data_IF_391926252335
#
_entry.id   IF_391926252335
#
_cell.length_a   1.000
_cell.length_b   1.000
_cell.length_c   1.000
_cell.angle_alpha   90.00
_cell.angle_beta   90.00
_cell.angle_gamma   90.00
#
_symmetry.space_group_name_H-M   'P 1'
#
loop_
_entity.id
_entity.type
_entity.pdbx_description
1 polymer ?
#
# COMPACT_ATOMS: atom_id res chain seq x y z
N UNK A 1 -5.19 -0.43 8.25
CA UNK A 1 -5.88 0.77 7.63
C UNK A 1 -5.91 1.58 6.44
N UNK A 2 -6.96 1.22 5.35
CA UNK A 2 -7.13 1.45 4.67
C UNK A 2 -7.00 3.69 4.52
N UNK A 3 -6.31 4.61 4.54
CA UNK A 3 -6.68 5.90 4.24
C UNK A 3 -6.37 6.40 2.39
N UNK A 4 -7.46 7.23 1.72
CA UNK A 4 -6.78 8.02 1.01
C UNK A 4 -7.05 8.71 1.04
N UNK A 5 -6.49 10.08 0.26
CA UNK A 5 -6.66 11.76 0.13
C UNK A 5 -6.89 11.68 -1.33
N UNK A 6 -7.37 10.23 -1.93
CA UNK A 6 -7.75 10.83 -3.56
C UNK A 6 -9.33 10.63 -3.68
N UNK A 7 -10.23 11.02 -2.79
CA UNK A 7 -11.11 12.14 -3.12
C UNK A 7 -11.31 12.84 -2.00
N UNK A 8 -11.29 13.85 -2.96
CA UNK A 8 -10.85 15.40 -2.55
C UNK A 8 -12.46 16.55 -2.46
N UNK A 9 -13.29 16.56 -3.35
CA UNK A 9 -14.33 17.14 -3.48
C UNK A 9 -15.24 16.22 -4.17
N UNK A 10 -16.33 15.93 -3.37
CA UNK A 10 -17.07 14.69 -3.80
C UNK A 10 -18.33 15.47 -4.11
N UNK A 11 -19.18 15.60 -5.58
CA UNK A 11 -20.07 15.43 -5.18
C UNK A 11 -21.62 14.78 -4.78
N UNK A 12 -21.07 13.22 -5.01
CA UNK A 12 -21.32 12.37 -4.30
C UNK A 12 -20.96 11.46 -3.76
N UNK A 13 -21.19 11.04 -2.55
CA UNK A 13 -20.92 9.60 -1.68
C UNK A 13 -21.46 9.03 -0.92
N UNK A 14 -21.10 7.54 -1.10
CA UNK A 14 -22.12 6.69 -0.13
C UNK A 14 -20.73 5.68 -0.02
N UNK A 15 -21.23 5.58 1.67
CA UNK A 15 -20.13 4.40 2.22
C UNK A 15 -20.99 2.79 3.08
N UNK A 16 -20.85 1.81 3.22
CA UNK A 16 -21.54 0.68 3.54
C UNK A 16 -20.65 -0.28 4.49
N UNK A 17 -20.88 -0.03 5.66
CA UNK A 17 -19.50 -0.68 6.68
C UNK A 17 -21.15 -1.48 7.42
N UNK A 18 -20.68 -3.41 6.93
CA UNK A 18 -21.27 -4.85 7.57
C UNK A 18 -19.98 -5.16 8.38
N UNK A 19 -20.32 -5.52 9.44
CA UNK A 19 -19.85 -6.39 10.62
C UNK A 19 -20.17 -7.55 10.53
N UNK A 20 -20.05 -8.65 10.89
CA UNK A 20 -20.68 -9.69 11.49
C UNK A 20 -19.00 -10.40 12.55
N UNK A 21 -19.40 -11.31 13.19
CA UNK A 21 -18.29 -11.81 14.43
C UNK A 21 -16.68 -12.49 13.21
N UNK A 22 -17.28 -12.54 12.33
CA UNK A 22 -15.99 -13.29 11.86
C UNK A 22 -15.40 -12.84 10.20
N UNK A 23 -16.42 -11.46 9.89
CA UNK A 23 -16.82 -10.83 8.49
C UNK A 23 -16.51 -9.36 8.61
N UNK A 24 -15.82 -8.63 7.78
CA UNK A 24 -16.47 -7.34 7.84
C UNK A 24 -16.25 -6.50 6.39
N UNK A 25 -17.07 -6.32 5.85
CA UNK A 25 -17.25 -5.22 4.75
C UNK A 25 -17.38 -3.67 4.49
N UNK A 26 -16.39 -3.10 3.80
CA UNK A 26 -16.47 -2.04 3.36
C UNK A 26 -16.44 -1.94 2.14
N UNK A 27 -17.82 -1.09 1.62
CA UNK A 27 -17.81 -0.14 0.47
C UNK A 27 -18.25 1.06 0.40
N UNK A 28 -17.47 1.59 -0.18
CA UNK A 28 -17.50 3.25 -0.62
C UNK A 28 -17.43 3.54 -2.04
N UNK A 29 -18.07 4.30 -2.27
CA UNK A 29 -18.63 4.65 -3.74
C UNK A 29 -18.94 6.57 -3.66
N UNK A 30 -18.06 7.23 -4.69
CA UNK A 30 -18.47 8.50 -4.74
C UNK A 30 -17.60 9.09 -6.34
N UNK A 31 -18.75 10.28 -6.45
CA UNK A 31 -18.17 11.26 -7.87
C UNK A 31 -17.63 12.18 -7.19
N UNK A 32 -15.97 12.74 -7.95
CA UNK A 32 -15.13 13.71 -7.13
C UNK A 32 -15.42 14.22 -8.40
N UNK A 33 -15.24 15.62 -8.02
CA UNK A 33 -15.29 16.60 -9.08
C UNK A 33 -14.50 16.91 -9.72
N UNK A 34 -13.24 17.39 -8.43
CA UNK A 34 -11.84 17.62 -8.58
C UNK A 34 -11.40 16.68 -8.32
N UNK A 35 -10.39 15.30 -8.72
CA UNK A 35 -9.77 14.53 -8.81
C UNK A 35 -7.80 14.37 -9.11
N UNK A 36 -7.71 14.38 -7.65
CA UNK A 36 -5.83 14.39 -7.27
C UNK A 36 -5.83 13.05 -8.06
N UNK A 37 -4.28 13.21 -8.73
CA UNK A 37 -3.41 12.22 -9.41
C UNK A 37 -2.10 12.44 -9.02
N UNK A 38 -1.80 11.36 -8.46
CA UNK A 38 -0.26 11.15 -8.05
C UNK A 38 0.01 10.05 -8.73
N UNK A 39 1.62 10.39 -9.99
CA UNK A 39 2.38 9.71 -10.58
C UNK A 39 3.41 9.33 -9.68
N UNK A 40 3.71 8.02 -9.02
CA UNK A 40 5.12 7.94 -8.27
C UNK A 40 6.03 7.70 -9.68
N UNK A 41 7.34 7.91 -9.08
CA UNK A 41 8.30 7.52 -9.45
C UNK A 41 9.52 6.88 -8.65
N UNK A 42 10.86 6.29 -8.78
CA UNK A 42 11.68 5.95 -8.10
C UNK A 42 12.35 7.29 -7.39
N UNK A 43 12.39 8.39 -7.80
CA UNK A 43 12.92 9.25 -6.56
C UNK A 43 12.10 10.29 -6.53
N UNK A 44 10.90 10.55 -7.10
CA UNK A 44 9.95 11.79 -6.59
C UNK A 44 8.60 11.24 -7.11
N UNK A 45 7.85 12.20 -6.53
CA UNK A 45 6.29 12.18 -7.16
C UNK A 45 5.53 13.35 -7.75
N UNK A 46 4.81 13.17 -8.83
CA UNK A 46 4.09 14.40 -9.77
C UNK A 46 2.89 14.24 -9.42
N UNK A 47 2.23 15.54 -9.12
CA UNK A 47 0.75 15.73 -8.22
C UNK A 47 0.35 16.64 -9.42
N UNK A 48 -1.20 16.08 -9.73
CA UNK A 48 -2.07 17.23 -10.55
C UNK A 48 -3.35 17.00 -9.87
N UNK A 49 -4.20 17.66 -10.34
CA UNK A 49 -5.62 17.88 -10.29
C UNK A 49 -6.17 17.56 -11.76
N UNK A 50 -6.71 16.55 -11.81
CA UNK A 50 -7.86 16.05 -12.80
C UNK A 50 -9.38 16.16 -13.00
N UNK A 51 -9.48 15.43 -14.06
CA UNK A 51 -11.10 15.47 -14.32
C UNK A 51 -11.92 14.69 -13.47
N UNK A 52 -13.44 14.99 -13.10
CA UNK A 52 -14.03 14.44 -12.50
C UNK A 52 -13.90 13.03 -12.51
N UNK A 53 -13.93 12.29 -11.64
CA UNK A 53 -14.19 10.56 -11.85
C UNK A 53 -14.92 10.82 -10.70
N UNK A 54 -15.23 8.48 -11.30
CA UNK A 54 -16.08 7.63 -10.78
C UNK A 54 -15.20 6.84 -9.95
N UNK A 55 -15.65 6.70 -8.40
CA UNK A 55 -14.30 6.12 -7.58
C UNK A 55 -15.19 4.47 -6.70
N UNK A 56 -14.62 3.44 -6.79
CA UNK A 56 -15.34 2.52 -6.17
C UNK A 56 -13.91 2.08 -5.02
N UNK A 57 -14.30 1.82 -3.69
CA UNK A 57 -13.97 0.79 -3.23
C UNK A 57 -14.70 -0.27 -1.81
N UNK A 58 -14.09 -1.31 -2.70
CA UNK A 58 -14.46 -2.80 -2.39
C UNK A 58 -13.22 -3.34 -1.04
N UNK A 59 -13.89 -3.76 0.25
CA UNK A 59 -12.83 -4.40 1.12
C UNK A 59 -13.69 -5.31 2.11
N UNK A 60 -12.94 -6.76 1.64
CA UNK A 60 -13.76 -7.40 2.44
C UNK A 60 -11.99 -8.27 3.40
N UNK A 61 -13.09 -8.30 4.78
CA UNK A 61 -11.97 -9.04 5.61
C UNK A 61 -12.28 -10.42 6.53
N UNK A 62 -11.91 -11.78 6.29
CA UNK A 62 -12.48 -12.77 6.78
C UNK A 62 -11.25 -12.77 8.36
N UNK A 63 -12.13 -12.56 9.78
CA UNK A 63 -11.11 -12.92 11.03
C UNK A 63 -10.93 -14.89 11.00
N UNK A 64 -9.54 -15.25 10.65
CA UNK A 64 -9.98 -16.77 10.80
C UNK A 64 -9.95 -17.37 12.26
N UNK A 65 -9.43 -16.50 13.05
CA UNK A 65 -8.88 -16.72 14.68
C UNK A 65 -8.59 -15.03 15.36
N UNK A 66 -8.38 -15.89 16.62
CA UNK A 66 -8.43 -14.26 17.12
C UNK A 66 -7.23 -13.41 17.30
N UNK A 67 -6.12 -14.46 16.23
CA UNK A 67 -4.79 -13.00 15.64
C UNK A 67 -4.63 -13.30 14.42
N UNK A 68 -5.87 -13.83 13.80
CA UNK A 68 -5.24 -14.09 12.29
C UNK A 68 -6.09 -13.91 11.49
N UNK A 69 -6.29 -12.98 10.33
CA UNK A 69 -7.45 -12.55 8.96
C UNK A 69 -6.68 -12.69 7.98
N UNK A 70 -7.45 -12.46 7.18
CA UNK A 70 -7.47 -12.46 5.95
C UNK A 70 -8.45 -11.56 5.05
N UNK A 71 -7.80 -10.86 4.04
CA UNK A 71 -8.50 -9.75 3.19
C UNK A 71 -8.16 -9.25 1.72
N UNK A 72 -9.08 -8.94 0.77
CA UNK A 72 -9.42 -8.73 -0.03
C UNK A 72 -9.88 -7.66 -0.61
N UNK A 73 -9.33 -6.50 -1.21
CA UNK A 73 -9.19 -4.98 -1.62
C UNK A 73 -9.81 -4.94 -2.99
N UNK A 74 -10.42 -4.01 -3.27
CA UNK A 74 -10.31 -3.84 -4.86
C UNK A 74 -10.59 -2.56 -4.99
N UNK A 75 -10.33 -1.30 -5.56
CA UNK A 75 -10.07 0.00 -5.90
C UNK A 75 -10.31 0.11 -7.25
N UNK A 76 -11.21 0.88 -7.77
CA UNK A 76 -11.66 1.32 -8.87
C UNK A 76 -11.82 2.71 -8.83
N UNK A 77 -11.08 3.76 -9.92
CA UNK A 77 -10.86 4.84 -10.48
C UNK A 77 -10.95 4.86 -12.15
N UNK A 78 -12.40 5.39 -12.24
CA UNK A 78 -12.76 6.26 -13.74
C UNK A 78 -12.59 7.42 -13.83
N UNK A 79 -11.96 8.32 -15.15
CA UNK A 79 -11.66 9.66 -14.76
C UNK A 79 -13.13 10.03 -16.65
N UNK A 80 -13.47 10.99 -16.66
CA UNK A 80 -14.25 11.43 -17.73
C UNK A 80 -13.33 11.36 -19.14
N UNK A 81 -12.11 11.37 -18.51
CA UNK A 81 -11.55 11.61 -20.14
C UNK A 81 -10.85 10.60 -20.58
N UNK A 82 -11.26 9.38 -20.58
CA UNK A 82 -10.93 7.75 -20.69
C UNK A 82 -9.64 7.37 -20.02
N UNK A 83 -9.58 7.60 -18.87
CA UNK A 83 -8.47 6.89 -17.81
C UNK A 83 -9.44 5.93 -16.95
N UNK A 84 -8.57 5.27 -16.72
CA UNK A 84 -8.70 4.32 -15.21
C UNK A 84 -7.98 3.81 -14.66
N UNK A 85 -7.68 3.43 -13.02
CA UNK A 85 -7.07 2.86 -12.77
C UNK A 85 -7.80 2.07 -11.85
N UNK A 86 -7.33 0.31 -11.65
CA UNK A 86 -7.88 -0.81 -11.14
C UNK A 86 -6.77 -1.46 -10.90
N UNK A 87 -6.84 -1.40 -9.18
CA UNK A 87 -6.09 -2.10 -8.00
C UNK A 87 -7.12 -3.57 -7.54
N UNK A 88 -6.80 -4.40 -7.38
CA UNK A 88 -7.22 -5.74 -6.75
C UNK A 88 -5.59 -6.51 -5.86
N UNK A 89 -5.91 -6.83 -4.35
CA UNK A 89 -4.99 -6.68 -3.78
C UNK A 89 -5.39 -8.14 -2.64
N UNK A 90 -4.73 -8.65 -2.11
CA UNK A 90 -5.00 -9.61 -0.90
C UNK A 90 -4.00 -9.05 0.16
N UNK A 91 -4.60 -9.30 1.48
CA UNK A 91 -3.80 -8.80 2.65
C UNK A 91 -3.77 -10.35 3.99
N UNK A 92 -2.99 -10.28 4.46
CA UNK A 92 -3.13 -11.48 5.53
C UNK A 92 -2.19 -10.93 7.03
N UNK A 93 -2.98 -11.34 8.10
CA UNK A 93 -2.19 -11.36 9.31
C UNK A 93 -2.28 -12.73 10.05
N UNK A 94 -1.13 -13.51 10.03
CA UNK A 94 -1.12 -14.88 10.70
C UNK A 94 -0.18 -15.10 11.92
N UNK A 95 -0.72 -15.50 12.75
CA UNK A 95 -0.24 -15.85 13.93
C UNK A 95 -0.17 -16.99 14.34
N UNK A 96 1.20 -17.55 13.99
CA UNK A 96 1.57 -18.98 14.00
C UNK A 96 1.72 -19.81 15.38
N UNK A 97 2.06 -18.28 16.09
CA UNK A 97 2.34 -19.28 17.53
C UNK A 97 2.37 -17.33 18.62
N UNK A 98 2.56 -17.98 19.63
CA UNK A 98 2.82 -16.83 20.88
C UNK A 98 3.58 -15.88 19.97
N UNK A 99 5.01 -15.82 19.78
CA UNK A 99 5.95 -15.46 19.40
C UNK A 99 5.95 -15.36 17.80
N UNK A 100 5.29 -15.90 16.79
CA UNK A 100 5.25 -15.67 15.51
C UNK A 100 4.35 -15.08 14.98
N UNK A 101 4.62 -14.05 13.94
CA UNK A 101 3.62 -13.37 13.45
C UNK A 101 3.89 -12.73 11.83
N UNK A 102 3.63 -13.11 10.97
CA UNK A 102 3.36 -13.03 9.51
C UNK A 102 2.32 -12.19 8.64
N UNK A 103 3.18 -11.33 8.01
CA UNK A 103 2.09 -10.40 7.61
C UNK A 103 2.28 -10.05 5.94
N UNK A 104 1.54 -9.89 5.48
CA UNK A 104 1.80 -9.78 3.55
C UNK A 104 1.00 -8.82 3.04
N UNK A 105 0.88 -7.97 2.35
CA UNK A 105 0.31 -7.27 1.08
C UNK A 105 0.24 -7.86 -0.37
N UNK A 106 -0.35 -7.74 -1.06
CA UNK A 106 -0.20 -8.05 -2.47
C UNK A 106 -1.09 -7.74 -3.46
N UNK A 107 -0.79 -6.53 -4.24
CA UNK A 107 -1.66 -5.84 -4.86
C UNK A 107 -0.90 -6.13 -6.31
N UNK A 108 -2.39 -6.22 -7.62
CA UNK A 108 -1.88 -5.78 -8.93
C UNK A 108 -2.82 -4.71 -9.28
N UNK A 109 -2.37 -3.64 -10.28
CA UNK A 109 -3.14 -2.65 -10.91
C UNK A 109 -2.56 -2.90 -12.62
N UNK A 110 -3.79 -2.17 -12.92
CA UNK A 110 -4.38 -2.44 -14.19
C UNK A 110 -4.53 -0.96 -14.55
N UNK A 111 -3.98 -0.31 -15.22
CA UNK A 111 -3.83 1.10 -15.75
C UNK A 111 -3.87 1.93 -17.09
N UNK A 112 -4.83 3.12 -17.53
CA UNK A 112 -4.99 3.50 -18.50
C UNK A 112 -5.14 4.82 -17.69
N UNK A 113 -3.82 5.61 -18.12
CA UNK A 113 -3.58 7.48 -17.95
C UNK A 113 -4.86 8.06 -18.67
N UNK A 114 -4.96 8.88 -18.08
CA UNK A 114 -5.83 10.41 -18.93
C UNK A 114 -4.85 10.79 -19.67
N UNK A 115 -5.00 11.78 -20.64
CA UNK A 115 -4.19 12.87 -21.23
C UNK A 115 -4.07 13.89 -20.87
N UNK A 116 -3.10 14.03 -20.34
CA UNK A 116 -2.39 15.93 -19.86
C UNK A 116 -1.16 16.00 -19.12
N UNK A 117 -1.17 17.49 -19.60
CA UNK A 117 0.58 17.80 -19.83
C UNK A 117 0.82 18.71 -18.86
N UNK A 118 0.72 18.08 -17.46
CA UNK A 118 1.16 18.60 -16.19
C UNK A 118 2.16 18.36 -15.91
N UNK A 119 2.61 17.23 -16.85
CA UNK A 119 4.25 16.37 -16.18
C UNK A 119 4.91 16.52 -17.82
N UNK A 120 6.13 18.03 -17.23
CA UNK A 120 7.06 18.27 -18.18
C UNK A 120 8.35 17.32 -18.14
N UNK A 121 8.42 16.07 -18.28
CA UNK A 121 9.44 14.91 -17.96
C UNK A 121 9.71 14.24 -18.99
N UNK A 122 11.01 14.24 -19.29
CA UNK A 122 11.48 12.72 -20.29
C UNK A 122 11.70 11.96 -19.76
N UNK A 123 11.48 11.46 -18.60
CA UNK A 123 11.62 10.32 -17.38
C UNK A 123 11.03 8.98 -17.94
N UNK A 124 11.63 8.38 -18.08
CA UNK A 124 10.81 6.71 -18.14
C UNK A 124 10.95 5.53 -17.39
N UNK A 125 10.06 4.65 -17.08
CA UNK A 125 10.01 3.92 -16.54
C UNK A 125 9.76 2.46 -17.27
N UNK A 126 10.23 1.30 -17.06
CA UNK A 126 10.66 0.16 -18.24
C UNK A 126 10.22 0.66 -19.89
N UNK A 127 9.39 0.40 -20.53
CA UNK A 127 8.77 0.68 -21.71
C UNK A 127 8.06 2.01 -22.00
N UNK A 128 7.54 2.77 -20.73
CA UNK A 128 6.61 3.63 -20.38
C UNK A 128 7.41 4.86 -20.58
N UNK A 129 6.21 6.08 -20.23
CA UNK A 129 6.82 7.81 -20.00
C UNK A 129 6.39 7.94 -18.64
N UNK A 130 6.83 8.97 -17.82
CA UNK A 130 6.35 9.78 -16.83
C UNK A 130 5.01 10.54 -16.93
N UNK A 131 5.26 10.94 -18.67
CA UNK A 131 4.14 11.91 -19.34
C UNK A 131 2.60 11.35 -18.75
N UNK A 132 1.56 11.94 -18.89
CA UNK A 132 0.49 11.28 -18.82
C UNK A 132 0.10 11.77 -19.93
N UNK A 133 0.38 10.66 -20.90
CA UNK A 133 0.26 10.73 -22.49
C UNK A 133 -0.94 9.44 -23.19
N UNK A 134 -2.04 8.65 -22.12
CA UNK A 134 -2.75 7.96 -22.07
C UNK A 134 -2.72 6.43 -22.37
N UNK A 135 -1.03 5.83 -22.25
CA UNK A 135 -0.18 4.78 -22.30
C UNK A 135 -1.62 3.72 -20.88
N UNK A 136 -1.13 2.60 -21.68
CA UNK A 136 -2.03 1.71 -20.34
C UNK A 136 -0.75 0.58 -19.92
N UNK A 137 -0.51 0.48 -18.81
CA UNK A 137 0.25 -0.43 -18.18
C UNK A 137 -0.33 -1.60 -17.03
N UNK A 138 0.49 -2.52 -16.80
CA UNK A 138 0.36 -3.20 -15.52
C UNK A 138 1.21 -3.37 -14.50
N UNK A 139 1.06 -3.02 -13.55
CA UNK A 139 1.82 -3.18 -12.29
C UNK A 139 1.55 -4.30 -10.85
N UNK A 140 2.66 -4.70 -10.15
CA UNK A 140 2.77 -5.30 -8.47
C UNK A 140 2.96 -4.31 -7.61
N UNK A 141 2.94 -4.82 -6.20
CA UNK A 141 3.42 -4.31 -4.85
C UNK A 141 3.14 -5.56 -4.62
N UNK A 142 4.39 -5.73 -3.39
CA UNK A 142 4.37 -6.82 -2.59
C UNK A 142 4.67 -6.19 -1.64
N UNK A 143 4.27 -6.72 -0.44
CA UNK A 143 4.72 -6.03 1.31
C UNK A 143 4.91 -7.32 1.88
N UNK A 144 6.23 -7.71 2.58
CA UNK A 144 5.83 -8.73 3.60
C UNK A 144 6.73 -8.88 4.42
N UNK A 145 6.29 -9.37 5.65
CA UNK A 145 7.32 -8.97 7.13
C UNK A 145 6.77 -10.82 8.31
N UNK A 146 8.01 -11.16 8.36
CA UNK A 146 7.97 -12.06 9.33
C UNK A 146 8.52 -11.38 10.44
N UNK A 147 7.81 -11.35 11.40
CA UNK A 147 8.29 -10.69 12.84
C UNK A 147 8.16 -12.23 14.13
N UNK A 148 9.29 -12.02 14.92
CA UNK A 148 9.39 -12.63 16.03
C UNK A 148 9.75 -11.59 17.35
N UNK A 149 9.20 -11.89 18.61
CA UNK A 149 8.92 -11.42 19.71
C UNK A 149 8.84 -11.82 20.47
N UNK A 150 9.46 -12.37 21.77
CA UNK A 150 10.00 -13.07 22.62
C UNK A 150 10.11 -12.22 23.65
N UNK A 151 10.57 -12.27 25.21
CA UNK A 151 10.44 -11.06 26.24
C UNK A 151 11.91 -10.60 26.17
N UNK A 152 12.85 -11.15 25.40
CA UNK A 152 13.90 -10.31 25.63
C UNK A 152 14.48 -9.96 23.92
N UNK A 153 14.24 -11.02 23.13
CA UNK A 153 14.32 -10.99 21.76
C UNK A 153 13.38 -10.58 20.47
N UNK A 154 13.94 -9.62 19.72
CA UNK A 154 12.72 -9.14 18.61
C UNK A 154 14.05 -9.37 17.68
N UNK A 155 13.08 -9.85 16.37
CA UNK A 155 13.43 -10.46 15.09
C UNK A 155 12.39 -10.01 14.30
N UNK A 156 12.97 -9.19 13.16
CA UNK A 156 11.85 -8.58 12.32
C UNK A 156 12.86 -8.50 10.57
N UNK A 157 11.93 -9.39 9.53
CA UNK A 157 12.67 -9.41 8.34
C UNK A 157 11.03 -8.88 7.68
N UNK A 158 11.44 -8.06 6.57
CA UNK A 158 10.70 -7.26 5.83
C UNK A 158 11.05 -7.56 3.87
N UNK A 159 10.53 -7.35 3.13
CA UNK A 159 10.36 -7.43 2.24
C UNK A 159 9.29 -6.69 1.03
N UNK A 160 10.15 -5.52 1.06
CA UNK A 160 9.17 -4.72 -0.76
C UNK A 160 9.79 -5.17 -1.61
N UNK A 161 8.20 -5.26 -2.62
CA UNK A 161 8.88 -5.04 -3.99
C UNK A 161 7.21 -4.34 -4.79
N UNK A 162 7.92 -3.15 -5.32
CA UNK A 162 7.26 -2.55 -6.48
C UNK A 162 7.81 -1.94 -7.70
N UNK A 163 6.81 -2.82 -8.85
CA UNK A 163 7.30 -2.71 -9.89
C UNK A 163 7.12 -1.21 -10.07
N UNK A 164 8.08 -0.61 -11.00
CA UNK A 164 8.14 0.80 -11.73
C UNK A 164 6.81 0.61 -12.39
N UNK A 165 5.52 0.07 -12.97
CA UNK A 165 4.57 0.49 -13.30
C UNK A 165 3.69 0.27 -11.95
N UNK A 166 3.35 0.04 -11.23
CA UNK A 166 2.51 0.32 -10.01
C UNK A 166 2.08 1.68 -9.60
N UNK A 167 0.55 1.62 -9.66
CA UNK A 167 0.22 2.61 -9.40
C UNK A 167 -0.95 2.36 -8.97
N UNK A 168 -1.42 3.51 -8.05
CA UNK A 168 -2.71 3.36 -6.59
C UNK A 168 -3.81 4.86 -6.93
N UNK A 169 -4.36 4.94 -7.55
CA UNK A 169 -4.81 6.84 -8.03
C UNK A 169 -6.05 6.49 -6.63
N UNK A 170 -6.63 5.41 -6.34
CA UNK A 170 -7.50 5.26 -4.96
C UNK A 170 -6.20 5.57 -3.27
N UNK A 171 -5.42 4.84 -3.69
CA UNK A 171 -3.90 4.96 -2.78
C UNK A 171 -3.29 6.06 -2.43
N UNK A 172 -2.40 5.97 -1.55
CA UNK A 172 -1.07 6.62 -1.39
C UNK A 172 0.31 5.65 -1.66
N UNK A 173 0.81 6.03 -3.09
CA UNK A 173 1.95 5.63 -3.02
C UNK A 173 2.86 6.40 -3.60
N UNK A 174 4.01 6.96 -3.21
CA UNK A 174 4.80 7.87 -3.44
C UNK A 174 5.91 7.65 -3.94
N UNK A 175 6.16 6.17 -4.42
CA UNK A 175 7.74 5.75 -4.65
C UNK A 175 7.45 4.22 -5.40
N UNK A 176 7.80 4.27 -6.79
CA UNK A 176 7.56 2.75 -7.22
C UNK A 176 9.26 2.66 -7.53
N UNK A 177 9.00 1.52 -8.14
CA UNK A 177 10.69 0.78 -8.94
C UNK A 177 11.71 1.00 -7.71
N UNK A 178 10.97 0.13 -6.21
CA UNK A 178 11.62 -0.23 -5.28
C UNK A 178 11.85 -1.80 -4.92
N UNK A 179 12.62 -2.39 -4.34
CA UNK A 179 13.12 -3.77 -4.43
C UNK A 179 13.82 -3.43 -3.10
N UNK A 180 13.32 -4.17 -1.98
CA UNK A 180 14.00 -3.88 -0.36
C UNK A 180 13.63 -4.63 0.37
N UNK A 181 14.75 -5.29 1.23
CA UNK A 181 14.66 -6.60 2.04
C UNK A 181 15.75 -5.37 3.16
N UNK A 182 15.01 -5.87 4.52
CA UNK A 182 15.50 -5.65 5.42
C UNK A 182 15.18 -6.39 6.84
N UNK A 183 16.65 -6.85 7.69
CA UNK A 183 16.44 -7.41 8.79
C UNK A 183 16.67 -6.60 10.24
N UNK A 184 15.94 -7.11 10.34
CA UNK A 184 16.52 -6.44 12.28
C UNK A 184 16.24 -7.46 13.63
N UNK A 185 17.56 -7.30 14.33
CA UNK A 185 17.67 -8.03 15.21
C UNK A 185 17.42 -7.02 16.57
N UNK A 186 16.90 -7.61 17.74
CA UNK A 186 17.08 -6.37 19.09
C UNK A 186 17.02 -7.36 19.96
N UNK A 187 17.82 -7.46 21.21
CA UNK A 187 18.51 -8.07 22.56
C UNK A 187 17.65 -6.49 23.30
N UNK A 188 16.90 -7.21 24.60
CA UNK A 188 16.60 -6.01 25.96
C UNK A 188 16.07 -6.99 26.88
N UNK A 189 17.63 -6.41 27.64
CA UNK A 189 17.38 -7.51 29.21
C UNK A 189 16.94 -6.07 30.38
N UNK A 190 16.05 -7.09 31.01
CA UNK A 190 15.11 -5.56 32.40
C UNK A 190 16.06 -6.41 34.01
N UNK A 191 17.20 -5.70 34.15
CA UNK A 191 18.07 -5.76 35.03
C UNK A 191 17.04 -4.89 36.59
N UNK A 192 17.63 -6.33 37.35
CA UNK A 192 16.81 -5.17 38.70
C UNK A 192 17.35 -4.80 39.71
N UNK A 193 18.48 -3.84 39.20
CA UNK A 193 19.57 -3.14 39.48
C UNK A 193 19.19 -1.53 39.78
N UNK A 194 20.01 -1.40 40.76
CA UNK A 194 19.07 0.27 41.11
C UNK A 194 19.94 1.26 40.12
N UNK A 195 21.56 1.23 39.58
CA UNK A 195 21.79 2.06 38.86
C UNK A 195 21.55 1.73 36.94
N UNK A 196 21.44 0.44 36.89
CA UNK A 196 20.84 0.01 35.52
C UNK A 196 19.75 -0.22 35.76
N UNK A 197 18.78 -0.01 35.16
CA UNK A 197 17.16 -1.02 34.93
C UNK A 197 16.83 -1.49 33.40
N UNK A 198 17.56 -1.04 32.46
CA UNK A 198 17.02 -1.87 31.20
C UNK A 198 18.62 -1.70 30.02
N UNK A 199 19.08 -2.60 29.92
CA UNK A 199 20.28 -2.89 28.95
C UNK A 199 19.15 -3.04 27.33
N UNK A 200 19.81 -2.40 26.16
CA UNK A 200 19.32 -2.51 25.09
C UNK A 200 20.10 -2.37 23.87
N UNK A 201 20.47 -3.55 22.72
CA UNK A 201 21.42 -3.72 21.96
C UNK A 201 20.28 -4.22 20.78
N UNK A 202 20.72 -3.51 19.81
CA UNK A 202 19.92 -4.12 18.17
C UNK A 202 21.04 -3.59 17.26
N UNK A 203 20.88 -4.47 16.18
CA UNK A 203 20.99 -3.88 14.53
C UNK A 203 20.14 -4.07 14.02
N UNK A 204 20.32 -3.19 12.59
CA UNK A 204 19.64 -3.24 11.67
C UNK A 204 20.51 -3.22 9.66
N UNK A 205 20.17 -4.00 9.42
CA UNK A 205 20.36 -4.22 8.01
C UNK A 205 19.60 -3.86 6.69
N UNK A 206 19.98 -3.49 6.03
CA UNK A 206 19.07 -3.23 4.88
C UNK A 206 19.91 -2.64 3.57
N UNK A 207 19.01 -3.77 2.51
CA UNK A 207 19.42 -4.05 0.90
C UNK A 207 18.60 -3.35 -0.22
N UNK A 208 19.03 -2.43 -0.88
CA UNK A 208 17.75 -1.65 -1.61
C UNK A 208 18.63 -1.95 -3.22
N UNK A 209 18.16 -2.69 -3.72
CA UNK A 209 18.02 -2.94 -5.56
C UNK A 209 17.42 -2.87 -6.46
N UNK A 210 17.72 -2.62 -7.47
CA UNK A 210 16.80 -2.75 -8.98
C UNK A 210 16.15 -4.19 -9.30
#
# INVERSE_FOLDING_TARGET
MFYSRAINNPIFASKIIAQKKKSRIFILTAIDEDTPILVPTKYESFSGVGSKSFNNILRYQNVLNQNSQIGVTSLYKRFNEDGYNNVIGTDGLFTFSKYWKFEYELFLNYNKEVIADWIDSDERFSDFTVALDGESFNGSALYSTLRRDTENWSTRIRYYDISPEFRSDLGFIVENNLKRISFYQGYTNYLNEELIKRFSISSRYELEYD
#
